data_IF_894113823028
#
_entry.id   IF_894113823028
#
_cell.length_a   1.000
_cell.length_b   1.000
_cell.length_c   1.000
_cell.angle_alpha   90.00
_cell.angle_beta   90.00
_cell.angle_gamma   90.00
#
_symmetry.space_group_name_H-M   'P 1'
#
loop_
_entity.id
_entity.type
_entity.pdbx_description
1 polymer ?
#
# COMPACT_ATOMS: atom_id res chain seq x y z
N UNK A 1 13.17 -66.27 9.54
CA UNK A 1 12.16 -67.13 10.41
C UNK A 1 11.73 -65.69 11.70
N UNK A 2 10.83 -65.69 12.53
CA UNK A 2 10.64 -64.79 12.97
C UNK A 2 9.98 -63.67 12.61
N UNK A 3 8.92 -62.87 12.94
CA UNK A 3 7.40 -63.23 13.58
C UNK A 3 7.55 -63.07 14.76
N UNK A 4 7.37 -62.23 15.77
CA UNK A 4 6.54 -61.07 15.42
C UNK A 4 6.40 -60.09 16.96
N UNK A 5 6.05 -59.15 17.57
CA UNK A 5 4.09 -58.75 17.18
C UNK A 5 3.86 -57.33 17.29
N UNK A 6 2.62 -56.89 16.98
CA UNK A 6 2.76 -55.21 17.49
C UNK A 6 2.18 -55.27 19.19
N UNK A 7 1.80 -54.28 19.17
CA UNK A 7 1.10 -53.08 20.42
C UNK A 7 0.51 -52.26 20.21
N UNK A 8 -0.77 -51.80 20.78
CA UNK A 8 -1.81 -50.89 20.04
C UNK A 8 -2.56 -49.95 21.51
N UNK A 9 -3.03 -48.82 20.92
CA UNK A 9 -3.52 -48.44 21.86
C UNK A 9 -3.28 -47.53 23.54
N UNK A 10 -3.33 -46.41 23.72
CA UNK A 10 -4.35 -45.82 24.53
C UNK A 10 -4.69 -44.58 23.91
N UNK A 11 -5.38 -43.88 24.56
CA UNK A 11 -5.76 -42.67 23.89
C UNK A 11 -6.81 -41.66 25.36
N UNK A 12 -6.40 -40.63 25.45
CA UNK A 12 -7.37 -39.68 25.84
C UNK A 12 -6.40 -38.24 26.19
N UNK A 13 -6.76 -37.00 25.20
CA UNK A 13 -7.67 -36.25 25.31
C UNK A 13 -8.10 -34.83 25.91
N UNK A 14 -7.09 -34.42 25.64
CA UNK A 14 -6.76 -32.73 25.94
C UNK A 14 -7.61 -31.85 25.28
N UNK A 15 -9.21 -31.84 24.90
CA UNK A 15 -9.60 -31.20 23.74
C UNK A 15 -10.79 -29.88 24.26
N UNK A 16 -9.87 -29.20 25.77
CA UNK A 16 -10.82 -28.45 26.22
C UNK A 16 -10.68 -26.77 25.83
N UNK A 17 -9.20 -26.40 25.26
CA UNK A 17 -8.28 -24.94 24.76
C UNK A 17 -9.05 -23.87 23.82
N UNK A 18 -9.95 -24.46 23.21
CA UNK A 18 -10.77 -23.69 21.88
C UNK A 18 -12.06 -23.88 21.94
N UNK A 19 -12.72 -23.31 23.41
CA UNK A 19 -14.25 -23.36 23.36
C UNK A 19 -14.54 -21.68 23.45
N UNK A 20 -15.30 -20.91 22.21
CA UNK A 20 -15.18 -19.99 22.23
C UNK A 20 -16.23 -19.36 23.24
N UNK A 21 -15.76 -18.03 23.75
CA UNK A 21 -16.48 -17.47 24.76
C UNK A 21 -17.71 -17.07 24.23
N UNK A 22 -18.58 -17.15 24.75
CA UNK A 22 -19.94 -15.72 24.46
C UNK A 22 -20.12 -15.05 24.33
N UNK A 23 -19.27 -14.26 23.01
CA UNK A 23 -19.17 -12.56 23.63
C UNK A 23 -20.70 -11.88 23.53
N UNK A 24 -20.32 -10.84 24.43
CA UNK A 24 -21.60 -10.14 24.99
C UNK A 24 -21.45 -8.86 23.91
N UNK A 25 -22.63 -8.75 22.93
CA UNK A 25 -22.72 -8.10 21.64
C UNK A 25 -23.50 -6.99 22.66
N UNK A 26 -23.03 -5.68 23.23
CA UNK A 26 -23.28 -4.46 23.85
C UNK A 26 -23.85 -4.00 22.29
N UNK A 27 -25.42 -4.39 22.43
CA UNK A 27 -25.90 -3.53 21.11
C UNK A 27 -26.09 -2.13 21.71
N UNK A 28 -25.34 -1.25 21.33
CA UNK A 28 -25.47 0.26 21.29
C UNK A 28 -26.54 1.36 20.72
N UNK A 29 -27.69 1.04 20.36
CA UNK A 29 -28.77 1.08 20.11
C UNK A 29 -28.63 2.43 20.04
N UNK A 30 -28.62 2.90 19.22
CA UNK A 30 -29.33 4.81 19.02
C UNK A 30 -30.40 4.87 19.17
N UNK A 31 -30.79 5.11 20.42
CA UNK A 31 -32.41 5.06 21.11
C UNK A 31 -32.41 6.48 20.61
N UNK A 32 -33.01 6.86 18.95
CA UNK A 32 -33.00 7.80 18.53
C UNK A 32 -34.91 8.52 18.76
N UNK A 33 -35.06 9.27 20.09
CA UNK A 33 -36.66 9.61 20.16
C UNK A 33 -37.36 10.48 18.98
N UNK A 34 -38.36 9.51 18.63
CA UNK A 34 -39.49 10.10 17.31
C UNK A 34 -40.10 11.20 18.10
N UNK A 35 -39.20 12.66 18.53
CA UNK A 35 -39.73 13.72 18.37
C UNK A 35 -39.31 14.48 17.21
N UNK A 36 -40.31 14.94 16.76
CA UNK A 36 -40.75 15.87 15.18
C UNK A 36 -39.48 17.13 15.68
N UNK A 37 -37.90 17.24 15.62
CA UNK A 37 -36.81 17.76 15.34
C UNK A 37 -37.22 18.75 14.38
N UNK A 38 -37.49 19.98 15.00
CA UNK A 38 -37.41 20.80 13.07
C UNK A 38 -36.07 20.90 12.81
N UNK A 39 -35.83 21.18 11.52
CA UNK A 39 -34.70 21.87 10.91
C UNK A 39 -33.81 23.10 11.65
N UNK A 40 -34.96 23.52 11.76
CA UNK A 40 -34.17 25.30 12.48
C UNK A 40 -34.23 25.15 14.02
N UNK A 41 -34.54 23.96 14.36
CA UNK A 41 -34.41 23.77 16.37
C UNK A 41 -32.61 23.25 16.07
N UNK A 42 -32.31 22.12 15.14
CA UNK A 42 -30.94 21.92 14.92
C UNK A 42 -30.27 22.60 14.62
N UNK A 43 -30.43 23.87 13.42
CA UNK A 43 -29.47 24.66 13.88
C UNK A 43 -29.17 25.85 14.46
N UNK A 44 -30.55 26.22 15.25
CA UNK A 44 -29.90 26.99 16.56
C UNK A 44 -29.43 26.54 17.46
N UNK A 45 -29.18 25.22 17.66
CA UNK A 45 -28.79 24.10 18.59
C UNK A 45 -27.18 24.47 18.42
N UNK A 46 -26.53 24.00 16.76
CA UNK A 46 -25.42 24.13 16.53
C UNK A 46 -24.80 25.00 16.60
N UNK A 47 -25.58 26.26 16.42
CA UNK A 47 -25.00 27.43 16.61
C UNK A 47 -24.68 28.12 17.67
N UNK A 48 -25.83 27.66 18.91
CA UNK A 48 -25.15 28.00 20.46
C UNK A 48 -23.95 27.09 20.93
N UNK A 49 -23.52 25.80 19.96
CA UNK A 49 -22.51 25.08 20.58
C UNK A 49 -20.89 25.88 20.02
N UNK A 50 -21.36 26.21 18.91
CA UNK A 50 -20.19 26.77 18.17
C UNK A 50 -19.78 27.85 18.66
N UNK A 51 -20.62 28.66 19.69
CA UNK A 51 -19.63 30.37 20.55
C UNK A 51 -18.94 29.66 21.50
N UNK A 52 -19.01 28.71 21.69
CA UNK A 52 -17.92 28.09 23.45
C UNK A 52 -16.52 27.35 23.04
N UNK A 53 -16.13 27.45 22.17
CA UNK A 53 -14.98 26.76 21.36
C UNK A 53 -14.18 27.76 20.65
N UNK A 54 -14.28 29.07 20.48
CA UNK A 54 -13.47 29.90 20.53
C UNK A 54 -11.91 30.08 21.10
N UNK A 55 -10.99 30.24 20.69
CA UNK A 55 -9.56 31.13 21.06
C UNK A 55 -8.91 30.50 22.41
N UNK A 56 -8.45 29.21 22.28
CA UNK A 56 -7.37 28.94 22.37
C UNK A 56 -6.52 28.01 20.98
N UNK A 57 -5.57 28.70 20.06
CA UNK A 57 -4.49 28.10 19.43
C UNK A 57 -3.59 27.54 20.03
N UNK A 58 -3.97 26.03 20.41
CA UNK A 58 -3.03 25.02 20.50
C UNK A 58 -2.66 24.46 19.30
N UNK A 59 -0.73 24.44 18.93
CA UNK A 59 -0.87 23.78 17.35
C UNK A 59 -1.15 22.76 16.77
N UNK A 60 -1.77 22.35 15.83
CA UNK A 60 -2.12 21.15 15.32
C UNK A 60 -0.79 20.50 14.83
N UNK A 61 -0.80 19.33 15.46
CA UNK A 61 0.63 18.68 15.18
C UNK A 61 0.85 18.16 13.91
N UNK A 62 0.06 18.64 12.96
CA UNK A 62 -0.10 18.16 11.43
C UNK A 62 1.35 18.64 10.60
N UNK A 63 2.52 19.13 11.43
CA UNK A 63 3.73 19.55 10.71
C UNK A 63 4.70 18.29 11.67
N UNK A 64 4.11 17.30 12.93
CA UNK A 64 4.97 16.33 13.18
C UNK A 64 5.27 15.12 12.54
N UNK A 65 3.88 14.52 11.54
CA UNK A 65 3.83 14.33 10.48
C UNK A 65 4.35 14.97 9.29
N UNK A 66 4.68 15.09 8.43
CA UNK A 66 4.58 16.07 7.13
C UNK A 66 3.74 16.06 6.55
N UNK A 67 3.42 17.53 5.72
CA UNK A 67 2.23 17.83 5.24
C UNK A 67 1.78 16.64 4.11
N UNK A 68 0.56 16.81 3.79
CA UNK A 68 -0.02 15.96 2.50
C UNK A 68 1.05 16.04 1.52
N UNK A 69 1.98 15.22 0.87
CA UNK A 69 2.89 14.98 -0.13
C UNK A 69 4.29 15.26 0.49
N UNK A 70 4.44 15.61 1.50
CA UNK A 70 6.16 15.49 2.33
C UNK A 70 6.40 14.21 2.72
N UNK A 71 6.48 13.33 1.68
CA UNK A 71 7.20 12.12 1.41
C UNK A 71 6.44 10.75 2.19
N UNK A 72 6.87 9.67 2.31
CA UNK A 72 5.88 9.08 2.73
C UNK A 72 6.11 9.10 4.46
N UNK A 73 5.28 8.85 5.51
CA UNK A 73 5.17 8.66 6.77
C UNK A 73 6.40 7.24 7.25
N UNK A 74 7.51 7.47 8.08
CA UNK A 74 8.12 6.61 8.84
C UNK A 74 9.17 6.45 7.36
N UNK A 75 8.96 6.85 6.50
CA UNK A 75 10.27 6.14 5.16
C UNK A 75 11.44 7.76 5.25
N UNK A 76 12.63 7.33 5.78
CA UNK A 76 13.86 8.51 6.06
C UNK A 76 14.25 9.05 5.14
N UNK A 77 14.67 10.04 5.30
CA UNK A 77 15.13 11.07 4.23
C UNK A 77 16.19 10.35 3.31
N UNK A 78 16.27 10.06 1.94
CA UNK A 78 17.40 9.62 1.29
C UNK A 78 18.56 10.60 1.58
N UNK A 79 18.85 11.79 1.59
CA UNK A 79 20.37 12.68 2.17
C UNK A 79 20.51 12.18 3.16
N UNK A 80 19.92 10.93 4.13
CA UNK A 80 20.18 10.51 5.66
C UNK A 80 20.99 8.98 5.40
N UNK A 81 20.37 8.14 4.51
CA UNK A 81 20.49 6.72 3.93
C UNK A 81 21.98 6.70 4.06
N UNK A 82 22.25 5.23 4.57
CA UNK A 82 23.54 5.06 4.71
C UNK A 82 23.34 3.23 4.03
N UNK A 83 24.57 3.55 3.26
CA UNK A 83 24.74 2.98 1.77
C UNK A 83 26.02 1.88 2.16
N UNK A 84 26.18 0.75 1.98
CA UNK A 84 26.81 -0.19 1.67
C UNK A 84 27.99 -0.41 0.61
N UNK A 85 28.88 0.85 0.40
CA UNK A 85 29.24 0.73 -1.06
C UNK A 85 29.97 -0.49 -1.66
N UNK A 86 30.57 -1.68 -0.88
CA UNK A 86 30.82 -3.15 -1.31
C UNK A 86 29.77 -3.43 -1.92
N UNK A 87 28.67 -3.97 -0.88
CA UNK A 87 27.28 -4.37 -1.34
C UNK A 87 26.63 -3.58 -2.78
N UNK A 88 26.59 -2.43 -2.66
CA UNK A 88 25.75 -1.72 -3.75
C UNK A 88 26.94 -1.93 -5.02
N UNK A 89 28.47 -2.39 -5.33
CA UNK A 89 29.32 -2.15 -5.96
C UNK A 89 28.77 -3.83 -6.89
N UNK A 90 28.11 -4.57 -5.85
CA UNK A 90 28.17 -5.93 -6.41
C UNK A 90 27.36 -5.99 -7.75
N UNK A 91 27.59 -7.59 -8.67
CA UNK A 91 27.00 -7.42 -9.38
C UNK A 91 25.76 -8.30 -9.41
N UNK A 92 24.95 -8.35 -8.39
CA UNK A 92 23.73 -8.57 -8.15
C UNK A 92 23.21 -7.48 -8.30
N UNK A 93 23.19 -6.37 -7.26
CA UNK A 93 22.92 -5.26 -7.19
C UNK A 93 22.94 -3.97 -7.88
N UNK A 94 23.67 -4.35 -8.73
CA UNK A 94 23.73 -3.38 -9.91
C UNK A 94 22.70 -4.25 -10.83
N UNK A 95 22.74 -5.27 -11.34
CA UNK A 95 21.74 -5.87 -11.57
C UNK A 95 20.36 -4.87 -11.50
N UNK A 96 19.93 -5.50 -10.32
CA UNK A 96 18.73 -5.07 -9.58
C UNK A 96 18.37 -3.48 -10.12
N UNK A 97 19.32 -2.83 -9.85
CA UNK A 97 19.03 -1.09 -9.18
C UNK A 97 18.79 -0.76 -11.22
N UNK A 98 19.64 -1.49 -12.19
CA UNK A 98 18.59 -1.47 -13.18
C UNK A 98 17.97 -2.29 -13.95
N UNK A 99 17.43 -3.14 -13.54
CA UNK A 99 16.25 -3.52 -13.15
C UNK A 99 15.21 -2.29 -12.67
N UNK A 100 15.46 -1.93 -11.65
CA UNK A 100 14.38 -0.78 -11.17
C UNK A 100 14.19 0.34 -11.93
N UNK A 101 15.21 0.86 -12.79
CA UNK A 101 15.46 1.85 -13.49
C UNK A 101 14.51 1.46 -14.67
N UNK A 102 14.64 0.20 -15.25
CA UNK A 102 13.89 0.00 -16.21
C UNK A 102 12.26 -0.53 -16.11
N UNK A 103 12.19 -0.76 -14.69
CA UNK A 103 10.50 -0.30 -14.42
C UNK A 103 9.93 0.72 -14.13
N UNK A 104 10.57 1.64 -13.57
CA UNK A 104 10.15 3.03 -13.89
C UNK A 104 10.02 3.86 -15.55
N UNK A 105 10.69 3.00 -16.16
CA UNK A 105 10.67 3.53 -17.46
C UNK A 105 9.63 2.97 -18.04
N UNK A 106 9.27 1.45 -17.85
CA UNK A 106 8.33 0.81 -18.56
C UNK A 106 6.88 1.66 -17.58
N UNK A 107 6.95 2.25 -16.91
CA UNK A 107 5.50 2.85 -16.40
C UNK A 107 5.33 4.19 -17.14
N UNK A 108 6.38 4.81 -17.15
CA UNK A 108 6.71 5.76 -18.38
C UNK A 108 6.13 5.53 -19.74
N UNK A 109 6.53 4.59 -19.74
CA UNK A 109 5.75 4.09 -21.25
C UNK A 109 4.71 3.57 -21.21
N UNK A 110 4.10 2.95 -20.48
CA UNK A 110 2.61 2.57 -20.58
C UNK A 110 1.99 4.01 -20.29
N UNK A 111 2.00 4.57 -19.30
CA UNK A 111 1.57 6.24 -19.71
C UNK A 111 1.32 7.14 -20.58
N UNK A 112 2.58 6.87 -21.69
CA UNK A 112 3.21 7.46 -22.89
C UNK A 112 1.91 6.61 -24.22
N UNK A 113 1.43 5.56 -23.77
CA UNK A 113 0.36 4.62 -24.76
C UNK A 113 -1.11 5.20 -24.26
N UNK A 114 -1.49 5.02 -23.02
CA UNK A 114 -2.47 5.98 -23.01
C UNK A 114 -2.60 7.22 -23.41
N UNK A 115 -1.69 7.63 -23.44
CA UNK A 115 -1.59 9.08 -23.79
C UNK A 115 -1.70 9.28 -25.37
N UNK A 116 -1.55 8.04 -26.00
CA UNK A 116 -1.56 8.09 -27.92
C UNK A 116 -3.06 7.20 -27.77
N UNK A 117 -3.28 6.75 -27.26
CA UNK A 117 -4.92 5.33 -27.23
C UNK A 117 -5.63 5.80 -25.98
N UNK A 118 -6.45 6.31 -25.59
CA UNK A 118 -6.94 5.95 -24.12
C UNK A 118 -7.92 4.62 -24.03
N UNK A 119 -8.25 3.91 -25.09
CA UNK A 119 -8.24 2.78 -25.15
C UNK A 119 -7.46 1.90 -24.75
N UNK A 120 -6.61 1.74 -24.99
CA UNK A 120 -5.05 0.71 -24.76
C UNK A 120 -5.47 -0.17 -23.75
N UNK A 121 -4.55 -1.10 -23.93
CA UNK A 121 -4.51 -2.66 -22.97
C UNK A 121 -3.23 -2.50 -22.62
N UNK A 122 -2.83 -1.73 -21.31
CA UNK A 122 -1.45 -2.36 -20.69
C UNK A 122 -1.32 -3.40 -20.20
N UNK A 123 -2.62 -4.07 -19.72
CA UNK A 123 -2.37 -5.35 -19.43
C UNK A 123 -1.42 -6.30 -19.22
N UNK A 124 -1.18 -6.36 -20.52
CA UNK A 124 0.01 -7.25 -21.21
C UNK A 124 1.26 -6.74 -20.84
N UNK A 125 1.52 -5.63 -21.00
CA UNK A 125 2.54 -4.86 -20.51
C UNK A 125 3.08 -5.20 -19.30
N UNK A 126 1.67 -4.62 -18.55
CA UNK A 126 2.05 -4.49 -16.60
C UNK A 126 2.21 -6.10 -16.47
N UNK A 127 1.57 -6.94 -16.86
CA UNK A 127 2.24 -9.00 -16.48
C UNK A 127 3.41 -9.06 -16.98
N UNK A 128 4.26 -8.31 -17.97
CA UNK A 128 5.59 -8.66 -18.40
C UNK A 128 6.47 -7.90 -17.91
N UNK A 129 6.46 -6.82 -17.86
CA UNK A 129 7.20 -5.72 -17.23
C UNK A 129 7.44 -5.26 -16.38
N UNK A 130 6.17 -5.48 -15.06
CA UNK A 130 6.34 -5.62 -13.70
C UNK A 130 6.39 -7.04 -13.02
N UNK A 131 6.78 -8.00 -13.95
CA UNK A 131 6.21 -9.39 -13.14
C UNK A 131 6.61 -9.15 -11.79
N UNK A 132 5.63 -9.77 -11.10
CA UNK A 132 5.44 -9.30 -9.41
C UNK A 132 6.31 -10.55 -8.65
N UNK A 133 6.82 -11.32 -9.34
CA UNK A 133 7.85 -12.00 -8.60
C UNK A 133 9.56 -11.90 -8.94
N UNK A 134 10.07 -11.36 -10.12
CA UNK A 134 11.31 -10.69 -10.49
C UNK A 134 11.04 -9.14 -9.88
N UNK A 135 10.09 -8.83 -9.72
CA UNK A 135 9.74 -7.01 -9.36
C UNK A 135 10.30 -7.39 -7.86
N UNK A 136 9.48 -8.05 -7.02
CA UNK A 136 9.81 -8.25 -5.43
C UNK A 136 11.30 -8.79 -5.46
N UNK A 137 11.65 -9.85 -6.10
CA UNK A 137 13.36 -10.12 -6.04
C UNK A 137 14.22 -9.03 -6.21
N UNK A 138 14.06 -7.98 -7.68
CA UNK A 138 14.78 -7.18 -7.66
C UNK A 138 15.32 -5.65 -6.57
N UNK A 139 13.90 -5.51 -6.39
CA UNK A 139 13.31 -4.67 -5.06
C UNK A 139 14.34 -5.11 -3.47
N UNK A 140 13.99 -6.13 -3.50
CA UNK A 140 14.76 -6.80 -2.33
C UNK A 140 16.24 -7.05 -2.28
N UNK A 141 16.58 -7.39 -3.58
CA UNK A 141 18.06 -7.31 -3.92
C UNK A 141 18.60 -5.91 -3.88
N UNK A 142 18.22 -4.80 -4.48
CA UNK A 142 18.55 -3.88 -3.99
C UNK A 142 18.76 -3.48 -3.00
N UNK A 143 17.37 -3.63 -2.07
CA UNK A 143 17.78 -3.02 -0.36
C UNK A 143 18.56 -3.78 0.40
N UNK A 144 19.05 -4.64 0.05
CA UNK A 144 20.44 -5.42 0.96
C UNK A 144 21.85 -4.07 0.79
N UNK A 145 21.74 -3.32 0.27
CA UNK A 145 22.66 -2.54 0.10
C UNK A 145 22.46 -1.09 1.39
N UNK A 146 21.54 -1.40 2.10
CA UNK A 146 20.84 -0.46 2.38
C UNK A 146 21.55 -0.82 4.42
N UNK A 147 22.06 0.12 5.29
CA UNK A 147 21.77 -0.02 6.49
C UNK A 147 20.62 -0.04 6.73
N UNK A 148 20.55 -0.94 8.40
CA UNK A 148 19.07 -1.73 9.09
C UNK A 148 17.76 -0.50 9.14
N UNK A 149 18.27 0.59 9.69
CA UNK A 149 17.71 1.79 9.57
C UNK A 149 17.10 2.08 8.43
N UNK A 150 17.79 2.75 7.23
CA UNK A 150 17.53 3.19 5.92
C UNK A 150 16.51 1.52 5.30
N UNK A 151 16.51 0.56 5.42
CA UNK A 151 16.12 -0.76 4.77
C UNK A 151 14.38 -0.39 5.39
N UNK A 152 14.26 -0.36 7.13
CA UNK A 152 12.90 -0.27 7.57
C UNK A 152 12.14 0.85 6.59
N UNK A 153 12.33 1.93 6.26
CA UNK A 153 12.18 2.79 5.39
C UNK A 153 11.55 2.87 4.02
N UNK A 154 12.81 1.94 3.16
CA UNK A 154 13.23 1.55 2.26
C UNK A 154 12.25 0.45 1.67
N UNK A 155 11.36 -0.43 2.21
CA UNK A 155 10.83 -1.96 2.76
C UNK A 155 9.52 -1.15 2.74
N UNK A 156 9.33 0.11 3.70
CA UNK A 156 7.75 0.83 2.95
C UNK A 156 7.42 1.22 1.72
N UNK A 157 8.29 1.29 0.84
CA UNK A 157 8.28 1.53 -0.29
C UNK A 157 8.28 0.76 -1.06
N UNK A 158 8.91 -0.56 -1.15
CA UNK A 158 8.65 -1.65 -1.56
C UNK A 158 7.37 -2.20 -1.79
N UNK A 159 6.73 -1.95 0.00
CA UNK A 159 5.51 -2.30 -0.11
C UNK A 159 4.63 -1.46 -0.78
N UNK A 160 4.48 -0.64 -0.97
CA UNK A 160 3.89 0.42 -1.90
C UNK A 160 3.98 0.28 -3.47
N UNK A 161 4.95 -0.25 -3.77
CA UNK A 161 5.36 -0.44 -5.43
C UNK A 161 4.93 -2.09 -5.59
N UNK A 162 4.82 -2.83 -4.91
CA UNK A 162 3.86 -3.92 -5.07
C UNK A 162 2.48 -4.18 -4.87
N UNK A 163 2.09 -3.11 -3.83
CA UNK A 163 0.29 -2.82 -4.12
C UNK A 163 -0.03 -1.81 -5.20
N UNK A 164 0.80 -0.92 -5.31
CA UNK A 164 0.04 0.07 -6.91
C UNK A 164 0.57 -1.20 -7.77
N UNK A 165 1.33 -1.55 -8.23
CA UNK A 165 1.08 -2.61 -9.82
C UNK A 165 -0.23 -3.51 -9.49
N UNK A 166 -0.44 -4.38 -8.16
CA UNK A 166 -1.74 -5.18 -8.07
C UNK A 166 -3.32 -4.47 -8.42
N UNK A 167 -2.82 -3.10 -7.69
CA UNK A 167 -3.74 -1.96 -8.15
C UNK A 167 -3.95 -1.58 -9.50
N UNK A 168 -3.03 -1.90 -10.05
CA UNK A 168 -2.86 -0.79 -11.54
C UNK A 168 -3.32 -2.01 -12.63
N UNK A 169 -3.16 -3.12 -12.21
CA UNK A 169 -3.56 -4.76 -13.10
C UNK A 169 -5.05 -4.99 -12.88
N UNK A 170 -5.89 -4.27 -11.83
CA UNK A 170 -6.97 -4.45 -11.66
C UNK A 170 -7.79 -3.22 -12.05
N UNK A 171 -6.97 -1.63 -12.10
CA UNK A 171 -7.88 -0.71 -12.65
C UNK A 171 -7.93 -0.96 -14.42
N UNK A 172 -6.92 -1.60 -15.11
CA UNK A 172 -6.58 -2.08 -16.33
C UNK A 172 -7.90 -2.60 -16.92
N UNK A 173 -8.35 -3.98 -16.35
CA UNK A 173 -9.22 -5.12 -16.45
C UNK A 173 -10.77 -4.36 -16.77
N UNK A 174 -10.81 -4.62 -18.41
CA UNK A 174 -11.97 -3.66 -19.14
C UNK A 174 -12.77 -4.90 -19.87
N UNK A 175 -14.15 -4.34 -19.79
CA UNK A 175 -15.14 -5.88 -20.54
C UNK A 175 -14.80 -5.06 -21.94
N UNK A 176 -14.62 -6.52 -22.46
CA UNK A 176 -14.48 -6.38 -23.86
C UNK A 176 -16.00 -5.69 -24.68
N UNK A 177 -15.89 -5.26 -25.66
CA UNK A 177 -16.91 -4.44 -26.25
C UNK A 177 -17.61 -2.87 -26.14
N UNK A 178 -16.68 -2.89 -24.37
CA UNK A 178 -17.04 -1.72 -23.35
C UNK A 178 -16.07 -0.43 -23.48
N UNK A 179 -16.26 0.70 -23.75
CA UNK A 179 -15.42 1.83 -24.29
C UNK A 179 -14.78 1.92 -22.25
N UNK A 180 -13.70 2.21 -22.59
CA UNK A 180 -13.11 3.26 -21.21
C UNK A 180 -13.81 4.79 -20.70
N UNK A 181 -14.43 4.58 -19.49
CA UNK A 181 -14.60 5.97 -19.65
C UNK A 181 -13.44 7.17 -18.95
N UNK A 182 -13.85 8.28 -18.76
CA UNK A 182 -12.60 9.26 -18.45
C UNK A 182 -12.73 9.13 -17.18
N UNK A 183 -13.21 8.72 -16.60
CA UNK A 183 -13.45 8.61 -14.61
C UNK A 183 -12.39 7.13 -15.05
N UNK A 184 -12.48 6.34 -15.26
CA UNK A 184 -11.81 5.25 -15.90
C UNK A 184 -10.16 5.80 -15.72
N UNK A 185 -10.08 5.92 -17.01
CA UNK A 185 -8.57 6.26 -17.48
C UNK A 185 -7.87 7.48 -16.85
N UNK A 186 -8.56 8.57 -15.84
CA UNK A 186 -7.94 9.04 -14.83
C UNK A 186 -7.90 8.62 -13.63
N UNK A 187 -8.14 7.20 -13.22
CA UNK A 187 -8.09 6.22 -12.20
C UNK A 187 -6.53 5.88 -12.79
N UNK A 188 -6.18 5.56 -14.00
CA UNK A 188 -4.89 4.74 -14.58
C UNK A 188 -4.13 5.82 -14.12
N UNK A 189 -4.37 6.88 -14.90
CA UNK A 189 -3.20 7.71 -14.89
C UNK A 189 -2.82 7.95 -13.88
N UNK A 190 -3.44 8.07 -12.35
CA UNK A 190 -3.50 8.25 -10.81
C UNK A 190 -2.68 7.36 -10.38
N UNK A 191 -2.93 6.30 -10.78
CA UNK A 191 -2.01 4.72 -10.66
C UNK A 191 -0.59 4.75 -11.39
N UNK A 192 -0.58 5.28 -12.76
CA UNK A 192 0.73 4.95 -13.06
C UNK A 192 2.16 6.52 -12.26
N UNK A 193 0.94 7.56 -12.02
CA UNK A 193 1.89 8.53 -11.77
C UNK A 193 2.33 8.42 -10.25
N UNK A 194 1.57 7.42 -8.90
CA UNK A 194 1.70 6.86 -7.66
C UNK A 194 2.92 5.94 -7.61
N UNK A 195 2.69 4.53 -9.20
CA UNK A 195 3.96 3.79 -9.25
C UNK A 195 5.06 4.62 -9.82
N UNK A 196 5.20 5.18 -10.71
CA UNK A 196 6.27 6.15 -11.08
C UNK A 196 6.57 7.00 -9.76
N UNK A 197 5.93 8.14 -9.03
CA UNK A 197 6.64 8.48 -7.78
C UNK A 197 6.82 7.59 -6.69
N UNK A 198 7.05 6.31 -6.79
CA UNK A 198 6.82 5.70 -5.65
C UNK A 198 8.62 4.79 -6.08
N UNK A 199 8.53 4.58 -7.40
CA UNK A 199 9.89 3.96 -7.86
C UNK A 199 10.99 5.02 -8.17
N UNK A 200 10.63 6.38 -8.11
CA UNK A 200 11.58 7.88 -8.15
C UNK A 200 11.54 7.92 -6.46
N UNK A 201 10.77 7.70 -5.35
CA UNK A 201 11.23 8.20 -4.32
C UNK A 201 11.92 6.66 -3.69
N UNK A 202 11.91 5.94 -4.31
CA UNK A 202 12.85 4.44 -3.66
C UNK A 202 14.29 4.41 -4.61
N UNK A 203 14.02 4.64 -5.64
CA UNK A 203 15.51 5.58 -5.93
C UNK A 203 16.10 6.45 -6.09
N UNK A 204 15.74 7.69 -5.14
CA UNK A 204 16.42 9.08 -4.55
C UNK A 204 17.24 7.81 -3.44
N UNK A 205 17.08 6.85 -3.14
CA UNK A 205 18.22 6.07 -1.84
C UNK A 205 19.36 6.08 -2.75
N UNK A 206 19.79 6.31 -4.13
CA UNK A 206 21.01 5.24 -4.59
C UNK A 206 21.53 6.34 -5.80
#
# INVERSE_FOLDING_TARGET
>A
MKLTLATLCTVLAAASAFAPAPSMKSSTELNMKNEPTSRLQFIQQSVAAATAFTLLPTPANAAKYGSFGAGSPEVLDPATAIIDDEILASEAVQKAFAAVKNYKASVEAMKATLDKDDQADIGPAVRKELDFVQLRTDLNTLNTAFDEDTQRGTDRLVRLIMQDVTELETANKQKSGVKRSEIRLNIMYGKLEKLNKAFSDYLAFV
#
